data_IF_644577551554
#
_entry.id   IF_644577551554
#
_cell.length_a   1.000
_cell.length_b   1.000
_cell.length_c   1.000
_cell.angle_alpha   90.00
_cell.angle_beta   90.00
_cell.angle_gamma   90.00
#
_symmetry.space_group_name_H-M   'P 1'
#
loop_
_entity.id
_entity.type
_entity.pdbx_description
1 polymer ?
#
# COMPACT_ATOMS: atom_id res chain seq x y z
N UNK A 1 -11.36 -15.59 -9.42
CA UNK A 1 -11.23 -14.45 -10.41
C UNK A 1 -11.88 -14.05 -10.64
N UNK A 2 -12.16 -12.52 -10.43
CA UNK A 2 -12.92 -11.24 -11.55
C UNK A 2 -11.93 -11.01 -12.56
N UNK A 3 -12.11 -11.40 -13.77
CA UNK A 3 -11.69 -11.25 -14.70
C UNK A 3 -11.79 -9.61 -14.69
N UNK A 4 -11.54 -8.89 -13.90
CA UNK A 4 -11.41 -7.39 -14.54
C UNK A 4 -9.96 -7.52 -14.74
N UNK A 5 -9.85 -7.48 -16.31
CA UNK A 5 -8.42 -7.19 -16.89
C UNK A 5 -8.74 -5.61 -16.68
N UNK A 6 -8.46 -5.46 -15.80
CA UNK A 6 -7.97 -4.04 -15.20
C UNK A 6 -6.83 -3.27 -14.68
N UNK A 7 -6.37 -2.81 -15.37
CA UNK A 7 -4.88 -2.20 -15.42
C UNK A 7 -4.85 -1.77 -13.92
N UNK A 8 -4.15 -2.23 -13.26
CA UNK A 8 -3.79 -1.37 -11.90
C UNK A 8 -3.16 -0.22 -12.12
N UNK A 9 -3.31 0.67 -12.13
CA UNK A 9 -2.19 2.36 -12.10
C UNK A 9 -2.49 3.09 -10.78
N UNK A 10 -0.91 3.21 -10.27
CA UNK A 10 -1.16 4.14 -9.13
C UNK A 10 -0.77 5.79 -9.81
N UNK A 11 -2.22 6.46 -10.02
CA UNK A 11 -2.57 7.79 -10.52
C UNK A 11 -1.79 8.57 -9.79
N UNK A 12 -0.56 9.47 -10.18
CA UNK A 12 -0.29 10.19 -9.95
C UNK A 12 -1.14 11.47 -10.47
N UNK A 13 -2.09 12.48 -9.83
CA UNK A 13 -2.44 13.47 -10.60
C UNK A 13 -1.69 14.75 -10.24
N UNK A 14 -1.31 15.52 -11.99
CA UNK A 14 -1.07 16.87 -11.56
C UNK A 14 -1.80 17.96 -10.82
N UNK A 15 -2.14 18.25 -9.59
CA UNK A 15 -3.04 18.89 -9.62
C UNK A 15 -2.87 20.36 -9.55
N UNK A 16 -1.61 21.11 -9.42
CA UNK A 16 -1.53 22.73 -9.50
C UNK A 16 -0.52 22.65 -10.47
N UNK A 17 -0.91 23.57 -11.62
CA UNK A 17 0.04 23.85 -12.46
C UNK A 17 0.01 25.89 -12.52
N UNK A 18 -0.01 26.09 -11.14
CA UNK A 18 0.10 27.82 -10.69
C UNK A 18 1.16 28.04 -9.59
N UNK A 19 2.03 29.15 -9.36
CA UNK A 19 2.71 29.18 -9.00
C UNK A 19 4.39 29.23 -8.99
N UNK A 20 5.54 29.92 -8.49
CA UNK A 20 7.16 29.75 -8.89
C UNK A 20 7.30 28.36 -8.83
N UNK A 21 6.89 27.22 -8.54
CA UNK A 21 7.70 26.10 -7.62
C UNK A 21 6.88 24.77 -8.59
N UNK A 22 5.63 25.08 -9.01
CA UNK A 22 4.66 23.86 -10.06
C UNK A 22 5.36 22.97 -11.23
N UNK A 23 6.27 23.56 -11.74
CA UNK A 23 7.33 22.88 -13.00
C UNK A 23 8.17 21.91 -12.67
N UNK A 24 8.77 22.53 -11.38
CA UNK A 24 9.77 21.61 -10.46
C UNK A 24 9.00 20.46 -9.85
N UNK A 25 7.65 20.66 -9.41
CA UNK A 25 7.00 19.23 -9.15
C UNK A 25 6.45 18.92 -9.83
N UNK A 26 5.81 19.16 -11.12
CA UNK A 26 5.46 18.12 -12.02
C UNK A 26 6.81 17.28 -12.71
N UNK A 27 7.86 18.15 -13.10
CA UNK A 27 9.11 17.40 -13.43
C UNK A 27 9.46 16.51 -12.85
N UNK A 28 9.60 16.77 -11.32
CA UNK A 28 9.67 15.48 -9.92
C UNK A 28 8.71 14.09 -10.26
N UNK A 29 7.64 14.12 -10.17
CA UNK A 29 6.81 13.64 -10.10
C UNK A 29 6.24 12.55 -11.89
N UNK A 30 6.75 13.31 -13.12
CA UNK A 30 6.86 12.83 -14.05
C UNK A 30 8.15 11.93 -14.27
N UNK A 31 9.55 11.94 -13.70
CA UNK A 31 10.82 11.56 -13.71
C UNK A 31 10.50 10.10 -12.44
N UNK A 32 9.65 10.25 -11.61
CA UNK A 32 8.81 9.11 -10.65
C UNK A 32 7.82 8.21 -11.55
N UNK A 33 7.52 8.70 -12.69
CA UNK A 33 6.18 8.08 -12.96
C UNK A 33 6.79 7.43 -14.31
N UNK A 34 6.49 5.73 -14.36
CA UNK A 34 6.62 5.08 -15.54
C UNK A 34 6.49 5.53 -16.93
N UNK A 35 4.14 6.02 -17.25
CA UNK A 35 4.14 6.36 -18.14
C UNK A 35 3.71 7.90 -18.03
N UNK A 36 3.15 8.87 -18.79
CA UNK A 36 2.49 9.69 -18.54
C UNK A 36 1.25 9.75 -19.71
N UNK A 37 0.04 10.07 -19.47
CA UNK A 37 -1.27 9.85 -19.54
C UNK A 37 -1.77 11.52 -19.91
N UNK A 38 -1.93 11.70 -21.30
CA UNK A 38 -2.57 12.98 -21.74
C UNK A 38 -4.13 12.73 -21.70
N UNK A 39 -4.40 13.71 -20.77
CA UNK A 39 -6.05 13.20 -21.00
C UNK A 39 -6.91 14.23 -21.97
N UNK A 40 -7.60 14.10 -22.82
CA UNK A 40 -8.07 15.32 -23.84
C UNK A 40 -7.34 16.14 -24.74
N UNK A 41 -6.30 15.07 -25.36
CA UNK A 41 -5.47 16.10 -25.85
C UNK A 41 -5.36 17.60 -26.59
N UNK A 42 -6.93 17.37 -27.01
CA UNK A 42 -7.39 18.92 -27.65
C UNK A 42 -7.70 19.82 -26.76
N UNK A 43 -8.02 19.39 -25.47
CA UNK A 43 -8.20 20.73 -24.26
C UNK A 43 -6.83 20.60 -24.06
N UNK A 44 -6.41 19.64 -23.87
CA UNK A 44 -4.86 19.72 -23.60
C UNK A 44 -3.83 20.79 -24.15
N UNK A 45 -4.26 20.47 -25.59
CA UNK A 45 -3.51 21.68 -26.52
C UNK A 45 -3.99 23.62 -26.50
N UNK A 46 -4.91 23.57 -25.78
CA UNK A 46 -5.10 25.18 -25.29
C UNK A 46 -4.24 25.58 -24.05
N UNK A 47 -3.82 25.21 -23.31
CA UNK A 47 -3.60 25.26 -22.19
C UNK A 47 -1.61 25.23 -22.26
N UNK A 48 -1.38 26.53 -22.31
CA UNK A 48 0.23 26.74 -22.15
C UNK A 48 0.96 25.37 -21.24
N UNK A 49 0.60 25.57 -19.91
CA UNK A 49 0.94 24.97 -18.75
C UNK A 49 0.93 23.18 -19.35
N UNK A 50 -0.26 22.67 -20.21
CA UNK A 50 0.13 21.36 -20.22
C UNK A 50 0.70 20.93 -21.61
N UNK A 51 0.62 22.16 -22.47
CA UNK A 51 1.71 21.69 -23.48
C UNK A 51 3.44 22.02 -23.16
N UNK A 52 3.76 22.52 -22.01
CA UNK A 52 4.77 22.79 -21.40
C UNK A 52 5.07 20.84 -20.73
N UNK A 53 3.74 20.91 -19.98
CA UNK A 53 3.69 19.33 -19.53
C UNK A 53 4.10 17.87 -20.34
N UNK A 54 3.25 18.28 -21.63
CA UNK A 54 3.98 17.40 -22.63
C UNK A 54 5.08 17.68 -23.15
N UNK A 55 5.60 18.43 -23.64
CA UNK A 55 7.01 19.05 -24.08
C UNK A 55 8.11 18.19 -23.06
N UNK A 56 7.67 18.51 -21.90
CA UNK A 56 8.70 18.20 -20.54
C UNK A 56 8.50 16.62 -20.73
N UNK A 57 7.84 16.02 -20.43
CA UNK A 57 7.38 14.53 -20.60
C UNK A 57 8.01 13.63 -21.39
N UNK A 58 8.19 14.62 -23.01
CA UNK A 58 8.64 14.17 -24.23
C UNK A 58 10.16 14.29 -24.20
N UNK A 59 11.22 15.85 -23.55
CA UNK A 59 12.37 15.69 -22.98
C UNK A 59 12.78 14.85 -22.30
N UNK A 60 12.24 14.47 -21.45
CA UNK A 60 12.69 13.17 -19.65
C UNK A 60 12.32 11.63 -21.08
N UNK A 61 11.81 11.89 -22.08
CA UNK A 61 11.85 10.18 -22.74
C UNK A 61 10.86 9.28 -22.04
N UNK A 62 9.87 10.18 -21.88
CA UNK A 62 8.64 9.51 -21.12
C UNK A 62 7.41 8.62 -22.01
N UNK A 63 7.01 7.87 -22.14
CA UNK A 63 5.69 7.36 -22.93
C UNK A 63 4.94 7.77 -22.73
N UNK A 64 4.38 8.44 -23.61
CA UNK A 64 3.04 9.91 -23.66
C UNK A 64 1.76 8.34 -24.21
N UNK A 65 0.73 8.34 -23.03
CA UNK A 65 -0.38 7.97 -24.00
C UNK A 65 -1.47 8.75 -24.03
N UNK A 66 -2.03 9.17 -25.06
CA UNK A 66 -3.03 10.16 -25.54
C UNK A 66 -4.13 9.51 -25.57
N UNK A 67 -5.48 9.71 -24.49
CA UNK A 67 -6.59 9.59 -23.95
C UNK A 67 -7.49 10.65 -24.58
N UNK A 68 -8.64 10.11 -25.45
CA UNK A 68 -9.62 11.03 -26.13
C UNK A 68 -10.52 10.63 -24.78
N UNK A 69 -11.51 11.93 -25.57
CA UNK A 69 -12.94 11.64 -24.39
C UNK A 69 -14.01 10.39 -24.53
N UNK A 70 -13.83 10.26 -25.82
CA UNK A 70 -14.39 9.00 -26.72
C UNK A 70 -13.87 7.83 -25.99
N UNK A 71 -12.28 7.51 -25.82
CA UNK A 71 -11.63 6.30 -25.07
C UNK A 71 -12.17 6.06 -24.02
N UNK A 72 -12.64 6.94 -22.84
CA UNK A 72 -12.79 7.18 -21.67
C UNK A 72 -14.86 6.83 -21.81
N UNK A 73 -15.47 7.60 -22.66
CA UNK A 73 -16.15 7.15 -22.55
C UNK A 73 -16.96 5.71 -22.68
N UNK A 74 -16.18 5.10 -23.66
CA UNK A 74 -16.02 3.89 -23.96
C UNK A 74 -15.61 2.91 -22.86
N UNK A 75 -14.73 3.48 -22.11
CA UNK A 75 -13.77 2.44 -21.46
C UNK A 75 -12.76 1.77 -22.11
N UNK A 76 -12.74 2.49 -23.57
CA UNK A 76 -11.29 1.83 -24.49
C UNK A 76 -9.89 2.69 -24.04
N UNK A 77 -9.25 1.23 -23.12
CA UNK A 77 -7.88 1.59 -22.27
C UNK A 77 -6.88 0.69 -23.30
N UNK A 78 -7.14 0.30 -24.60
CA UNK A 78 -5.94 -0.64 -25.43
C UNK A 78 -4.69 -0.33 -25.65
N UNK A 79 -4.30 0.80 -25.60
CA UNK A 79 -2.75 1.30 -25.94
C UNK A 79 -2.10 1.33 -24.27
N UNK A 80 -2.99 1.67 -23.39
CA UNK A 80 -2.81 1.39 -21.97
C UNK A 80 -2.61 -0.21 -21.26
N UNK A 81 -3.13 -0.91 -21.98
CA UNK A 81 -3.42 -2.29 -21.60
C UNK A 81 -2.73 -2.82 -22.65
N UNK A 82 -2.02 -2.41 -23.61
CA UNK A 82 -1.16 -2.97 -24.56
C UNK A 82 0.55 -2.86 -23.71
N UNK A 83 0.35 -1.81 -22.95
CA UNK A 83 1.71 -1.48 -22.53
C UNK A 83 1.66 -1.97 -21.02
N UNK A 84 1.18 -2.50 -20.36
CA UNK A 84 1.01 -2.82 -19.66
C UNK A 84 0.86 -4.61 -19.68
N UNK A 85 0.36 -4.75 -20.84
CA UNK A 85 0.12 -6.76 -20.81
C UNK A 85 1.96 -7.22 -21.19
N UNK A 86 2.14 -7.74 -19.66
CA UNK A 86 3.47 -8.68 -19.67
C UNK A 86 3.06 -10.31 -20.17
N UNK A 87 2.10 -10.66 -20.87
CA UNK A 87 1.49 -11.61 -21.40
C UNK A 87 2.66 -12.70 -21.88
N UNK A 88 2.72 -11.97 -23.14
CA UNK A 88 4.16 -12.39 -23.75
C UNK A 88 5.58 -12.49 -23.11
N UNK A 89 5.78 -11.60 -22.45
CA UNK A 89 6.87 -11.88 -21.42
C UNK A 89 6.74 -13.01 -20.52
N UNK A 90 5.64 -12.96 -20.24
CA UNK A 90 5.37 -14.51 -19.27
C UNK A 90 5.51 -15.67 -19.99
N UNK A 91 5.08 -15.10 -21.23
CA UNK A 91 4.80 -16.93 -22.18
C UNK A 91 6.57 -17.34 -22.70
N UNK A 92 7.13 -15.93 -23.05
CA UNK A 92 8.76 -16.10 -23.73
C UNK A 92 9.71 -16.98 -22.18
N UNK A 93 9.11 -16.89 -20.53
CA UNK A 93 9.76 -17.59 -19.72
C UNK A 93 10.04 -19.00 -20.03
N UNK A 94 8.82 -19.34 -21.04
CA UNK A 94 8.81 -20.79 -21.35
C UNK A 94 8.99 -21.53 -22.67
N UNK A 95 9.63 -20.41 -23.75
CA UNK A 95 9.67 -20.36 -24.47
C UNK A 95 11.39 -21.84 -24.95
N UNK A 96 11.76 -22.04 -23.84
CA UNK A 96 12.54 -23.84 -23.94
C UNK A 96 12.09 -24.66 -22.99
N UNK A 97 11.23 -25.43 -23.64
CA UNK A 97 10.38 -26.15 -22.86
C UNK A 97 11.18 -27.35 -22.90
N UNK A 98 12.06 -28.24 -21.80
CA UNK A 98 12.27 -29.46 -21.67
C UNK A 98 11.42 -30.25 -22.35
N UNK A 99 11.89 -31.11 -23.15
CA UNK A 99 10.87 -32.05 -23.47
C UNK A 99 10.98 -33.94 -22.43
N UNK A 100 11.67 -33.73 -21.89
CA UNK A 100 11.81 -34.19 -20.70
C UNK A 100 10.77 -34.14 -19.88
N UNK A 101 9.77 -34.86 -19.73
CA UNK A 101 8.58 -35.04 -18.84
C UNK A 101 8.78 -34.87 -17.35
N UNK A 102 10.08 -36.12 -17.16
CA UNK A 102 10.54 -35.91 -15.38
C UNK A 102 10.92 -34.91 -14.90
N UNK A 103 12.10 -34.03 -15.84
CA UNK A 103 12.43 -32.44 -15.71
C UNK A 103 10.73 -31.16 -15.62
N UNK A 104 10.14 -32.04 -16.44
CA UNK A 104 9.04 -30.32 -16.29
C UNK A 104 8.23 -30.84 -15.03
N UNK A 105 7.77 -32.67 -14.33
CA UNK A 105 7.13 -33.11 -13.30
C UNK A 105 7.67 -32.36 -12.22
N UNK A 106 9.41 -32.40 -12.27
CA UNK A 106 10.07 -31.73 -11.25
C UNK A 106 9.90 -30.02 -10.39
N UNK A 107 9.98 -29.22 -11.98
CA UNK A 107 9.95 -28.00 -11.69
C UNK A 107 8.32 -28.03 -11.34
N UNK A 108 6.99 -28.33 -12.29
CA UNK A 108 5.68 -29.03 -11.46
C UNK A 108 5.58 -28.81 -9.71
N UNK A 109 6.21 -29.82 -9.39
CA UNK A 109 6.75 -30.47 -8.00
C UNK A 109 7.30 -29.10 -7.24
N UNK A 110 8.09 -28.41 -7.49
CA UNK A 110 8.74 -27.25 -6.52
C UNK A 110 7.25 -25.76 -6.68
N UNK A 111 7.08 -25.83 -7.95
CA UNK A 111 6.11 -24.54 -7.61
C UNK A 111 4.63 -24.66 -6.64
N UNK A 112 4.45 -26.03 -6.93
CA UNK A 112 3.09 -26.20 -5.86
C UNK A 112 3.36 -26.54 -4.24
N UNK A 113 4.59 -27.44 -3.82
CA UNK A 113 5.26 -27.06 -3.27
C UNK A 113 5.91 -25.90 -2.27
N UNK A 114 6.11 -25.17 -3.44
CA UNK A 114 6.34 -23.42 -3.14
C UNK A 114 5.29 -22.64 -2.64
N UNK A 115 3.90 -23.06 -3.38
CA UNK A 115 2.67 -22.37 -2.68
C UNK A 115 2.27 -22.87 -1.71
N UNK A 116 2.21 -24.49 -1.21
CA UNK A 116 1.86 -25.10 -0.04
C UNK A 116 2.57 -24.20 1.19
N UNK A 117 4.42 -24.15 1.03
CA UNK A 117 5.18 -23.71 1.86
C UNK A 117 4.70 -22.27 2.27
N UNK A 118 4.12 -21.39 1.42
CA UNK A 118 3.35 -19.94 1.52
C UNK A 118 1.74 -19.78 2.37
N UNK A 119 0.95 -21.12 1.60
CA UNK A 119 -0.15 -20.77 2.74
C UNK A 119 0.21 -20.96 4.41
N UNK A 120 1.27 -21.90 4.41
CA UNK A 120 1.52 -22.33 5.83
C UNK A 120 2.25 -20.56 6.54
N UNK A 121 3.41 -20.05 5.53
CA UNK A 121 4.14 -19.29 6.68
C UNK A 121 2.74 -18.12 6.85
N UNK A 122 1.65 -17.97 5.48
CA UNK A 122 0.51 -17.10 6.41
C UNK A 122 -0.12 -17.75 6.95
N UNK A 123 -0.57 -19.02 7.43
CA UNK A 123 -1.04 -19.37 9.09
C UNK A 123 -0.31 -19.17 10.33
N UNK A 124 0.96 -19.23 9.94
CA UNK A 124 2.05 -18.72 11.05
C UNK A 124 1.58 -17.38 11.07
N UNK A 125 2.04 -16.32 10.50
CA UNK A 125 1.97 -15.04 10.43
C UNK A 125 0.00 -14.47 11.24
N UNK A 126 -0.76 -15.00 10.74
CA UNK A 126 -2.17 -14.67 11.57
C UNK A 126 -2.02 -15.08 12.90
N UNK A 127 -1.29 -16.44 13.33
CA UNK A 127 -0.99 -16.54 14.86
C UNK A 127 -0.11 -15.71 15.37
N UNK A 128 0.95 -15.08 14.53
CA UNK A 128 1.74 -14.04 15.62
C UNK A 128 1.53 -13.28 15.52
N UNK A 129 0.60 -12.28 14.83
CA UNK A 129 -0.17 -10.93 14.75
C UNK A 129 -1.50 -11.04 15.56
N UNK A 130 -2.25 -11.90 15.97
CA UNK A 130 -3.21 -12.41 16.55
C UNK A 130 -2.86 -12.67 18.41
N UNK A 131 -1.38 -13.37 18.71
CA UNK A 131 -0.46 -13.20 19.59
C UNK A 131 0.13 -12.37 19.97
N UNK A 132 0.29 -11.25 19.38
CA UNK A 132 0.96 -9.54 19.69
C UNK A 132 0.03 -8.79 19.88
N UNK A 133 -1.02 -8.52 19.48
CA UNK A 133 -1.69 -8.08 19.89
C UNK A 133 -2.61 -8.23 20.90
N UNK A 134 -2.71 -9.87 21.14
CA UNK A 134 -3.29 -9.81 22.76
C UNK A 134 -2.62 -9.86 23.54
N UNK A 135 -1.38 -10.03 23.55
CA UNK A 135 -0.34 -9.52 24.74
C UNK A 135 -0.42 -7.97 25.09
N UNK A 136 -0.51 -7.36 23.43
CA UNK A 136 -0.49 -5.61 24.22
C UNK A 136 -1.78 -5.34 24.68
N UNK A 137 -3.24 -5.99 24.08
CA UNK A 137 -4.38 -5.67 24.97
C UNK A 137 -4.37 -6.02 26.32
N UNK A 138 -3.32 -7.10 26.53
CA UNK A 138 -3.86 -7.80 27.84
C UNK A 138 -2.69 -7.05 28.95
N UNK A 139 -1.72 -6.81 28.41
CA UNK A 139 -0.66 -6.11 29.30
C UNK A 139 -1.20 -4.77 29.60
N UNK A 140 -1.95 -4.06 28.71
CA UNK A 140 -2.77 -2.83 29.05
C UNK A 140 -3.38 -2.66 29.91
N UNK A 141 -4.28 -3.85 29.38
CA UNK A 141 -5.36 -4.31 30.50
C UNK A 141 -4.85 -4.43 31.93
N UNK A 142 -4.05 -5.47 32.61
CA UNK A 142 -3.18 -5.24 33.95
C UNK A 142 -3.04 -4.46 34.25
N UNK A 143 -1.98 -3.28 33.76
CA UNK A 143 -1.70 -2.09 33.67
C UNK A 143 -2.63 -0.83 34.10
N UNK A 144 -3.89 -0.98 33.69
CA UNK A 144 -4.92 -0.04 33.79
C UNK A 144 -5.53 -0.47 35.00
N UNK A 145 -5.36 -1.94 35.34
CA UNK A 145 -6.16 -2.52 36.57
C UNK A 145 -5.95 -1.96 37.98
N UNK A 146 -4.45 -2.25 37.84
CA UNK A 146 -3.03 -1.99 38.79
C UNK A 146 -3.24 -0.45 39.07
N UNK A 147 -3.58 0.57 38.69
CA UNK A 147 -3.27 1.90 38.60
C UNK A 147 -2.21 2.29 39.03
N UNK A 148 -1.35 1.35 38.04
CA UNK A 148 0.31 1.61 38.30
C UNK A 148 0.69 3.37 37.94
N UNK A 149 -0.32 3.52 37.39
CA UNK A 149 0.34 5.00 36.25
C UNK A 149 -0.96 6.09 37.15
N UNK A 150 -1.08 6.71 37.64
CA UNK A 150 -2.26 7.75 38.40
C UNK A 150 -2.39 9.12 37.69
N UNK A 151 -0.76 9.41 37.08
CA UNK A 151 -0.98 10.86 36.12
C UNK A 151 -1.02 10.71 35.06
N UNK A 152 -0.92 9.57 34.40
CA UNK A 152 -0.89 9.19 32.87
C UNK A 152 -1.44 8.09 32.08
N UNK A 153 -2.76 7.70 33.09
CA UNK A 153 -3.79 6.49 32.96
C UNK A 153 -3.98 6.65 31.26
N UNK A 154 -4.56 7.78 30.47
CA UNK A 154 -4.78 7.75 29.50
C UNK A 154 -3.53 7.95 27.81
N UNK A 155 -2.23 8.35 28.38
CA UNK A 155 -1.47 8.04 27.14
C UNK A 155 -0.89 6.31 27.18
N UNK A 156 -0.98 5.47 28.55
CA UNK A 156 -0.82 4.43 28.71
C UNK A 156 -2.00 3.62 28.54
N UNK A 157 -2.89 3.92 27.72
CA UNK A 157 -4.01 3.19 27.33
C UNK A 157 -4.55 3.15 25.78
N UNK A 158 -3.64 4.45 25.20
CA UNK A 158 -4.28 5.01 23.79
C UNK A 158 -2.66 4.48 22.89
N UNK A 159 -1.82 4.72 23.77
CA UNK A 159 -0.39 4.62 22.95
C UNK A 159 -0.70 2.83 22.43
N UNK A 160 -0.79 2.02 23.00
CA UNK A 160 -0.74 0.64 22.76
C UNK A 160 -1.62 0.39 21.52
N UNK A 161 -2.96 1.02 21.62
CA UNK A 161 -4.53 1.08 20.88
C UNK A 161 -3.71 1.55 18.94
N UNK A 162 -2.80 2.44 19.24
CA UNK A 162 -2.22 3.09 17.93
C UNK A 162 -1.49 2.17 17.63
N UNK A 163 -0.88 1.27 18.73
CA UNK A 163 0.30 -0.04 17.80
C UNK A 163 -1.18 -0.86 17.64
N UNK A 164 -1.56 -1.18 17.93
CA UNK A 164 -2.31 -2.47 17.58
C UNK A 164 -3.22 -2.03 16.23
N UNK A 165 -3.83 -0.91 15.90
CA UNK A 165 -4.45 -0.31 15.20
C UNK A 165 -3.42 -0.50 13.26
N UNK A 166 -2.22 0.14 14.11
CA UNK A 166 -0.73 -0.30 12.88
C UNK A 166 -0.64 -1.59 12.52
N UNK A 167 -0.69 -2.19 13.56
CA UNK A 167 -0.69 -3.18 13.51
C UNK A 167 -1.63 -4.50 12.83
N UNK A 168 -2.89 -4.30 13.02
CA UNK A 168 -4.33 -4.37 12.51
C UNK A 168 -3.67 -4.12 10.62
N UNK A 169 -3.51 -3.10 10.01
CA UNK A 169 -2.87 -2.65 8.26
C UNK A 169 -1.54 -3.27 8.41
N UNK A 170 -0.71 -3.72 8.93
CA UNK A 170 0.37 -3.89 8.49
C UNK A 170 0.13 -5.75 8.15
N UNK A 171 -0.62 -6.34 9.07
CA UNK A 171 -1.54 -7.73 9.06
C UNK A 171 -1.80 -7.83 7.48
N UNK A 172 -3.17 -7.02 7.79
CA UNK A 172 -4.18 -7.30 6.32
C UNK A 172 -2.96 -7.02 4.97
N UNK A 173 -2.37 -6.12 5.21
CA UNK A 173 -1.43 -5.90 3.24
C UNK A 173 -0.59 -6.92 3.36
N UNK A 174 -0.24 -7.88 4.78
CA UNK A 174 0.71 -8.60 4.54
C UNK A 174 -0.19 -10.43 3.97
N UNK A 175 -1.78 -10.59 4.51
CA UNK A 175 -2.75 -11.39 4.22
C UNK A 175 -2.72 -10.77 2.57
N UNK A 176 -3.07 -9.88 1.89
CA UNK A 176 -3.24 -9.09 0.12
C UNK A 176 -1.92 -9.47 -0.13
N UNK A 177 -0.90 -9.13 0.25
CA UNK A 177 0.54 -9.75 -0.35
C UNK A 177 0.67 -11.31 -0.65
N UNK A 178 0.58 -12.16 0.68
CA UNK A 178 0.43 -13.57 0.30
C UNK A 178 -0.55 -13.75 -1.08
N UNK A 179 -1.91 -13.99 -0.66
CA UNK A 179 -2.84 -13.94 -1.94
C UNK A 179 -2.42 -13.24 -3.29
N UNK A 180 -1.85 -12.40 -3.44
CA UNK A 180 -1.27 -12.10 -4.71
C UNK A 180 -0.16 -12.52 -5.22
N UNK A 181 0.44 -13.20 -4.18
CA UNK A 181 2.07 -14.00 -4.89
C UNK A 181 1.56 -15.13 -5.37
N UNK A 182 0.51 -15.62 -4.63
CA UNK A 182 0.27 -17.19 -4.91
C UNK A 182 -0.41 -17.32 -5.76
N UNK A 183 -1.27 -16.20 -6.55
CA UNK A 183 -2.32 -16.26 -7.52
C UNK A 183 -0.99 -15.87 -8.52
N UNK A 184 0.02 -15.54 -8.87
CA UNK A 184 0.55 -15.40 -9.75
C UNK A 184 1.62 -16.35 -9.75
N UNK A 185 1.73 -17.70 -8.69
CA UNK A 185 2.67 -19.05 -8.94
C UNK A 185 1.58 -20.05 -9.44
N UNK A 186 0.06 -19.42 -9.02
CA UNK A 186 -0.83 -20.37 -9.74
C UNK A 186 -0.87 -19.99 -11.63
N UNK A 187 -0.63 -19.15 -11.51
CA UNK A 187 -0.41 -18.71 -13.41
C UNK A 187 0.97 -19.90 -13.94
N UNK A 188 1.56 -19.90 -13.16
CA UNK A 188 2.91 -20.57 -13.63
C UNK A 188 2.43 -21.94 -13.59
N UNK A 189 2.06 -22.61 -12.34
CA UNK A 189 1.71 -23.95 -12.05
C UNK A 189 0.09 -24.17 -13.34
N UNK A 190 -0.49 -23.31 -13.38
CA UNK A 190 -1.83 -23.73 -14.71
C UNK A 190 -0.73 -23.49 -16.61
N UNK A 191 0.02 -22.82 -16.21
CA UNK A 191 0.98 -22.86 -17.68
C UNK A 191 1.91 -23.79 -17.77
N UNK A 192 2.17 -24.85 -17.11
CA UNK A 192 2.96 -25.98 -17.03
C UNK A 192 2.19 -27.17 -17.07
N UNK A 193 1.01 -26.89 -16.58
CA UNK A 193 -0.21 -27.96 -16.32
C UNK A 193 -0.72 -28.13 -18.26
N UNK A 194 -0.56 -27.53 -18.84
CA UNK A 194 -0.92 -27.60 -20.51
C UNK A 194 0.33 -28.58 -21.05
N UNK A 195 1.36 -28.57 -20.80
CA UNK A 195 2.04 -30.06 -20.78
C UNK A 195 2.02 -31.14 -20.42
N UNK A 196 1.08 -31.45 -19.26
CA UNK A 196 0.80 -32.45 -18.43
C UNK A 196 -1.15 -33.03 -19.41
N UNK A 197 -1.10 -34.49 -19.60
CA UNK A 197 -2.05 -34.84 -20.06
C UNK A 197 -3.70 -34.47 -19.46
N UNK A 198 -3.25 -34.01 -18.00
CA UNK A 198 -4.35 -33.75 -16.60
C UNK A 198 -3.89 -32.54 -16.35
N UNK A 199 -4.81 -31.78 -16.57
CA UNK A 199 -4.62 -30.38 -15.46
C UNK A 199 -5.71 -30.19 -14.25
N UNK A 200 -4.57 -30.87 -13.44
CA UNK A 200 -5.43 -30.90 -12.11
C UNK A 200 -5.80 -29.92 -11.33
N UNK A 201 -4.94 -29.05 -11.09
CA UNK A 201 -5.23 -27.60 -10.48
C UNK A 201 -6.82 -26.64 -11.46
N UNK A 202 -6.33 -26.87 -12.55
CA UNK A 202 -6.80 -26.23 -13.08
C UNK A 202 -9.03 -26.73 -13.57
N UNK A 203 -8.62 -27.75 -13.36
CA UNK A 203 -9.69 -28.69 -13.55
C UNK A 203 -10.79 -28.47 -11.88
N UNK A 204 -9.69 -28.20 -11.00
CA UNK A 204 -10.46 -28.10 -9.45
C UNK A 204 -10.87 -26.11 -9.11
N UNK A 205 -9.98 -25.59 -10.17
CA UNK A 205 -10.18 -23.91 -10.06
C UNK A 205 -11.64 -24.07 -10.90
N UNK A 206 -11.96 -24.64 -12.03
CA UNK A 206 -12.85 -24.92 -12.72
C UNK A 206 -14.28 -25.31 -11.91
N UNK A 207 -14.46 -26.63 -11.19
CA UNK A 207 -14.93 -27.22 -10.13
C UNK A 207 -15.69 -26.01 -9.37
N UNK A 208 -14.77 -25.39 -8.67
CA UNK A 208 -15.18 -24.44 -8.00
C UNK A 208 -15.77 -22.93 -8.36
N UNK A 209 -15.74 -22.77 -9.86
CA UNK A 209 -16.65 -21.93 -10.40
C UNK A 209 -15.79 -20.67 -11.30
N UNK A 210 -14.64 -20.99 -11.60
CA UNK A 210 -13.63 -19.63 -11.40
C UNK A 210 -13.95 -18.39 -11.08
N UNK A 211 -14.61 -18.94 -9.89
CA UNK A 211 -14.83 -17.56 -9.14
C UNK A 211 -15.91 -16.83 -9.44
N UNK A 212 -16.54 -16.93 -10.22
CA UNK A 212 -17.87 -16.52 -10.71
C UNK A 212 -19.14 -16.81 -10.07
N UNK A 213 -19.14 -17.71 -8.59
CA UNK A 213 -19.90 -18.00 -8.34
C UNK A 213 -19.48 -17.92 -6.97
N UNK A 214 -19.69 -16.69 -6.06
CA UNK A 214 -19.49 -16.33 -4.58
C UNK A 214 -20.19 -17.69 -3.88
N UNK A 215 -20.92 -18.10 -3.80
CA UNK A 215 -21.93 -19.33 -3.21
C UNK A 215 -20.49 -20.89 -3.44
N UNK A 216 -20.13 -20.85 -4.77
CA UNK A 216 -18.95 -21.96 -4.57
C UNK A 216 -17.88 -21.83 -4.18
N UNK A 217 -17.38 -20.29 -4.22
CA UNK A 217 -16.05 -20.24 -3.87
C UNK A 217 -15.69 -18.82 -3.11
N UNK A 218 -15.47 -18.50 -2.14
CA UNK A 218 -14.77 -17.25 -1.61
C UNK A 218 -13.49 -17.64 -1.06
N UNK A 219 -12.74 -16.52 -2.07
CA UNK A 219 -10.99 -16.68 -1.76
C UNK A 219 -10.66 -16.82 -0.35
N UNK A 220 -9.72 -17.73 0.03
CA UNK A 220 -9.39 -17.68 1.62
C UNK A 220 -8.78 -15.65 2.42
N UNK A 221 -7.85 -15.03 1.34
CA UNK A 221 -7.43 -14.46 1.19
C UNK A 221 -8.35 -13.27 1.88
N UNK A 222 -9.77 -12.94 1.13
CA UNK A 222 -10.98 -12.53 1.37
C UNK A 222 -11.40 -12.56 2.60
N UNK A 223 -11.56 -13.67 3.10
CA UNK A 223 -12.60 -14.23 4.37
C UNK A 223 -11.57 -14.03 5.78
N UNK A 224 -9.85 -14.25 5.53
CA UNK A 224 -9.14 -14.35 6.61
C UNK A 224 -8.53 -12.55 6.81
N UNK A 225 -8.96 -11.75 5.90
CA UNK A 225 -8.78 -10.30 6.06
C UNK A 225 -10.32 -9.88 6.99
N UNK A 226 -10.73 -10.72 7.27
CA UNK A 226 -11.88 -10.14 8.12
C UNK A 226 -11.87 -10.01 9.76
N UNK A 227 -10.43 -10.90 9.89
CA UNK A 227 -9.75 -10.81 11.51
C UNK A 227 -9.28 -9.82 11.68
N UNK A 228 -8.06 -9.19 10.56
CA UNK A 228 -7.68 -7.59 11.11
C UNK A 228 -8.71 -6.25 10.99
N UNK A 229 -9.75 -6.74 10.27
CA UNK A 229 -10.87 -5.86 10.21
C UNK A 229 -11.22 -6.05 11.74
N UNK A 230 -11.79 -6.66 12.06
CA UNK A 230 -12.62 -7.28 12.98
C UNK A 230 -11.99 -6.59 14.56
N UNK A 231 -10.59 -6.56 14.50
CA UNK A 231 -9.28 -6.35 15.68
C UNK A 231 -9.40 -4.68 15.51
N UNK A 232 -9.51 -4.52 14.33
CA UNK A 232 -9.78 -3.20 13.82
C UNK A 232 -10.60 -1.90 14.27
N UNK A 233 -11.49 -2.86 14.16
CA UNK A 233 -13.15 -2.18 14.79
C UNK A 233 -13.01 -2.37 16.27
N UNK A 234 -12.87 -3.21 16.82
CA UNK A 234 -12.80 -3.04 17.88
C UNK A 234 -11.63 -2.21 18.37
N UNK A 235 -10.74 -1.79 18.16
CA UNK A 235 -9.67 -0.99 18.76
C UNK A 235 -10.27 0.14 18.48
N UNK A 236 -11.02 0.57 16.96
CA UNK A 236 -11.28 1.51 17.23
C UNK A 236 -12.45 2.22 18.37
N UNK A 237 -13.37 1.09 18.40
CA UNK A 237 -14.66 1.10 19.82
C UNK A 237 -13.47 1.56 21.21
N UNK A 238 -12.78 0.64 21.58
CA UNK A 238 -12.43 0.67 22.33
C UNK A 238 -11.23 2.26 22.60
N UNK A 239 -10.41 2.65 22.14
CA UNK A 239 -10.23 4.14 21.49
C UNK A 239 -11.15 5.26 21.55
N UNK A 240 -12.47 5.05 21.20
CA UNK A 240 -13.70 5.79 21.44
C UNK A 240 -13.81 6.14 22.64
N UNK A 241 -14.35 4.83 23.23
CA UNK A 241 -14.87 4.70 24.92
C UNK A 241 -13.65 5.73 25.91
N UNK A 242 -12.23 5.34 25.54
CA UNK A 242 -11.40 6.23 26.25
C UNK A 242 -11.16 7.24 25.99
N UNK A 243 -11.27 8.05 24.60
CA UNK A 243 -11.72 10.10 24.30
C UNK A 243 -12.89 9.96 25.16
N UNK A 244 -13.72 9.56 25.05
CA UNK A 244 -15.11 10.12 25.85
C UNK A 244 -14.77 10.00 27.34
N UNK A 245 -14.57 8.90 27.37
CA UNK A 245 -14.36 8.54 29.63
C UNK A 245 -13.36 9.00 30.19
N UNK A 246 -12.08 9.54 29.30
CA UNK A 246 -10.96 10.15 29.99
C UNK A 246 -11.11 11.74 30.25
N UNK A 247 -10.57 11.85 31.12
CA UNK A 247 -10.30 13.17 32.21
C UNK A 247 -8.94 14.06 31.30
N UNK A 248 -9.17 14.81 30.22
CA UNK A 248 -8.17 15.49 29.48
C UNK A 248 -7.47 16.62 30.04
N UNK A 249 -8.00 16.86 31.44
CA UNK A 249 -7.05 18.22 32.25
C UNK A 249 -5.48 17.95 32.18
N UNK A 250 -5.43 16.56 33.22
CA UNK A 250 -4.01 16.32 33.50
C UNK A 250 -2.63 16.41 31.93
N UNK A 251 -3.40 16.03 30.82
CA UNK A 251 -2.96 15.70 29.50
C UNK A 251 -2.47 17.47 28.77
N UNK A 252 -3.79 18.11 28.95
CA UNK A 252 -3.61 19.50 28.27
C UNK A 252 -2.52 20.45 29.24
N UNK A 253 -2.74 19.98 30.54
CA UNK A 253 -1.50 20.99 31.44
C UNK A 253 -0.03 20.43 30.97
N UNK A 254 -0.30 19.12 30.82
CA UNK A 254 1.30 18.65 29.95
C UNK A 254 1.64 19.39 29.09
N UNK A 255 0.77 19.34 28.20
CA UNK A 255 1.22 19.49 26.60
C UNK A 255 1.40 20.84 26.99
N UNK A 256 0.82 21.99 27.68
CA UNK A 256 0.88 23.38 27.85
C UNK A 256 2.30 23.83 28.36
N UNK A 257 2.62 22.97 29.42
CA UNK A 257 3.97 22.85 30.16
C UNK A 257 5.00 22.54 29.02
N UNK A 258 4.99 21.95 27.98
CA UNK A 258 5.93 21.06 27.22
C UNK A 258 5.87 22.45 25.93
N UNK A 259 5.18 23.02 25.70
CA UNK A 259 4.92 24.24 25.03
C UNK A 259 5.38 25.17 25.61
N UNK A 260 5.36 25.74 26.41
CA UNK A 260 5.86 26.72 26.87
C UNK A 260 7.85 26.50 27.31
N UNK A 261 8.17 25.16 27.66
CA UNK A 261 9.29 25.36 27.72
C UNK A 261 10.08 25.17 26.64
N UNK A 262 9.39 24.60 25.18
CA UNK A 262 10.02 24.84 23.84
C UNK A 262 9.79 26.41 23.72
N UNK A 263 9.18 27.01 23.63
CA UNK A 263 8.72 28.66 23.21
C UNK A 263 10.07 29.34 24.10
N UNK A 264 10.44 29.09 25.70
CA UNK A 264 11.39 29.67 26.37
C UNK A 264 12.99 29.09 26.04
N UNK A 265 13.00 28.27 25.23
CA UNK A 265 14.47 26.78 25.09
C UNK A 265 14.69 28.24 23.33
N UNK A 266 13.47 28.38 23.01
CA UNK A 266 13.68 29.17 21.69
C UNK A 266 14.15 30.74 21.57
N UNK A 267 13.53 31.15 22.53
CA UNK A 267 13.73 32.70 22.62
C UNK A 267 15.13 32.58 23.40
N UNK A 268 15.35 31.41 24.43
CA UNK A 268 16.98 31.79 24.69
C UNK A 268 17.60 31.44 23.84
N UNK A 269 17.63 30.52 22.79
CA UNK A 269 18.74 30.39 21.55
C UNK A 269 18.60 31.85 20.64
N UNK A 270 17.53 32.11 20.82
CA UNK A 270 17.41 33.81 19.95
C UNK A 270 18.39 34.48 20.70
N UNK A 271 18.34 34.73 22.05
CA UNK A 271 18.87 36.12 22.55
C UNK A 271 20.32 35.97 22.65
N UNK A 272 20.74 34.68 22.68
CA UNK A 272 22.05 34.14 22.34
C UNK A 272 22.87 34.54 21.03
N UNK A 273 21.76 33.91 20.13
CA UNK A 273 22.50 34.28 19.16
C UNK A 273 22.74 35.45 18.65
N UNK A 274 21.57 36.60 18.96
CA UNK A 274 21.61 38.63 19.30
C UNK A 274 23.12 38.47 19.46
N UNK A 275 23.73 38.00 20.81
CA UNK A 275 24.55 38.18 21.37
C UNK A 275 25.67 37.93 20.99
N UNK A 276 26.15 36.76 20.18
CA UNK A 276 26.78 36.51 19.12
C UNK A 276 27.40 37.51 17.95
N UNK A 277 26.35 38.33 17.70
CA UNK A 277 26.49 39.10 16.57
C UNK A 277 27.44 39.95 16.76
N UNK A 278 28.78 40.53 16.64
CA UNK A 278 29.63 41.09 16.82
C UNK A 278 29.08 42.55 15.96
N UNK A 279 28.60 43.60 16.62
CA UNK A 279 29.02 44.96 15.94
C UNK A 279 30.06 45.42 14.70
N UNK A 280 29.15 45.59 13.73
CA UNK A 280 30.03 45.75 12.46
C UNK A 280 30.73 46.80 12.43
N UNK A 281 32.26 46.82 12.79
CA UNK A 281 32.88 48.13 12.75
C UNK A 281 33.13 48.85 11.56
N UNK A 282 31.97 49.51 11.78
CA UNK A 282 32.15 50.88 10.95
C UNK A 282 33.25 52.05 10.79
N UNK A 283 34.37 51.85 11.00
CA UNK A 283 35.03 52.95 11.24
C UNK A 283 35.34 53.91 9.78
N UNK A 284 35.24 55.26 10.24
CA UNK A 284 35.84 56.14 9.45
C UNK A 284 36.37 55.71 7.93
#
# INVERSE_FOLDING_TARGET
>A
MRSTDGIYVDLVILKKSYGSKWQQQAESMMQSSEVVIVYDNEACAESENTTWEIERATELKKDLILLSRDDIGCHNFGELQSYYDFSSEFDECFAEQTEDLDQLLELYKIMVTSSEQLIQRRQITNGFFITVIGAIIGASGFLAKEKVLSDSTVLVLVFPILIGLLMCRSWKNLIENYGKLNTGKFQVIHRLERSFGAQVFAAEWVALGKGARNEKYQSFTSTEQNVPNLFSYLLWIALLIIVLSADWEPFLNHLECALTTVEQTFTRALQWMKSLRVPSTDTA
#
